data_IF_762736876804
#
_entry.id   IF_762736876804
#
_cell.length_a   1.000
_cell.length_b   1.000
_cell.length_c   1.000
_cell.angle_alpha   90.00
_cell.angle_beta   90.00
_cell.angle_gamma   90.00
#
_symmetry.space_group_name_H-M   'P 1'
#
loop_
_entity.id
_entity.type
_entity.pdbx_description
1 polymer ?
#
# COMPACT_ATOMS: atom_id res chain seq x y z
N UNK A 1 2.61 -2.31 18.49
CA UNK A 1 1.62 -2.86 19.10
C UNK A 1 1.27 -3.86 18.38
N UNK A 2 1.26 -5.18 18.86
CA UNK A 2 1.02 -6.76 18.28
C UNK A 2 -0.42 -6.63 17.23
N UNK A 3 0.33 -7.18 16.11
CA UNK A 3 -1.00 -7.17 14.97
C UNK A 3 -2.70 -7.52 14.86
N UNK A 4 -3.02 -7.03 15.59
CA UNK A 4 -4.89 -6.57 15.56
C UNK A 4 -4.87 -5.84 14.75
N UNK A 5 -6.07 -6.02 13.26
CA UNK A 5 -6.58 -5.80 12.50
C UNK A 5 -7.74 -4.73 12.85
N UNK A 6 -8.04 -5.06 13.96
CA UNK A 6 -9.23 -4.28 13.73
C UNK A 6 -9.23 -3.00 15.19
N UNK A 7 -9.45 -1.78 14.45
CA UNK A 7 -9.97 -0.61 15.12
C UNK A 7 -11.53 -0.53 15.01
N UNK A 8 -11.85 -1.50 15.87
CA UNK A 8 -13.79 -1.42 15.95
C UNK A 8 -14.37 0.15 16.89
N UNK A 9 -15.24 1.04 16.54
CA UNK A 9 -15.58 2.09 17.09
C UNK A 9 -16.50 1.26 18.46
N UNK A 10 -17.53 1.77 19.18
CA UNK A 10 -18.48 1.61 20.22
C UNK A 10 -19.67 1.28 19.43
N UNK A 11 -19.82 1.14 18.12
CA UNK A 11 -20.96 0.63 17.38
C UNK A 11 -20.59 -0.68 16.94
N UNK A 12 -19.53 -1.22 17.12
CA UNK A 12 -18.92 -1.89 16.07
C UNK A 12 -18.25 -1.99 15.00
N UNK A 13 -18.63 -0.76 14.28
CA UNK A 13 -17.60 -0.36 12.87
C UNK A 13 -16.12 -0.73 12.89
N UNK A 14 -16.23 -0.79 11.67
CA UNK A 14 -14.14 -0.95 11.18
C UNK A 14 -14.11 0.32 10.83
N UNK A 15 -13.00 1.56 11.26
CA UNK A 15 -12.07 2.28 11.02
C UNK A 15 -10.69 2.41 10.56
N UNK A 16 -10.32 2.54 9.13
CA UNK A 16 -9.06 2.49 9.30
C UNK A 16 -8.55 3.61 9.64
N UNK A 17 -7.36 3.10 9.80
CA UNK A 17 -6.53 4.48 10.58
C UNK A 17 -5.30 4.84 8.89
N UNK A 18 -5.11 6.16 9.05
CA UNK A 18 -4.43 6.75 7.88
C UNK A 18 -2.56 6.24 8.41
N UNK A 19 -2.26 5.99 6.89
CA UNK A 19 -0.83 5.65 6.75
C UNK A 19 -0.17 7.03 7.01
N UNK A 20 0.93 6.51 7.89
CA UNK A 20 2.18 8.10 8.35
C UNK A 20 2.92 7.81 7.53
N UNK A 21 3.82 7.16 6.35
CA UNK A 21 4.04 8.02 5.95
C UNK A 21 4.08 8.61 4.47
N UNK A 22 3.94 9.97 3.56
CA UNK A 22 3.50 10.51 3.27
C UNK A 22 4.34 11.07 2.18
N UNK A 23 5.50 10.76 2.19
CA UNK A 23 6.67 11.47 1.26
C UNK A 23 6.47 11.42 0.02
N UNK A 24 6.82 12.19 -1.06
CA UNK A 24 6.08 12.06 -2.69
C UNK A 24 8.11 11.70 -3.21
N UNK A 25 8.06 11.42 -4.42
CA UNK A 25 9.40 11.50 -5.13
C UNK A 25 9.00 12.42 -6.27
N UNK A 26 10.09 12.93 -6.76
CA UNK A 26 9.87 14.26 -7.64
C UNK A 26 11.63 14.65 -8.03
N UNK A 27 11.62 15.04 -9.18
CA UNK A 27 12.65 15.34 -10.09
C UNK A 27 13.19 16.82 -9.16
N UNK A 28 12.06 17.54 -9.06
CA UNK A 28 12.15 18.49 -8.20
C UNK A 28 12.31 18.72 -6.77
N UNK A 29 12.27 17.54 -6.16
CA UNK A 29 12.05 17.43 -4.37
C UNK A 29 13.84 17.59 -4.04
N UNK A 30 14.15 17.73 -2.85
CA UNK A 30 15.83 17.96 -2.18
C UNK A 30 16.21 17.26 -1.68
N UNK A 31 15.37 15.78 -1.52
CA UNK A 31 15.59 14.54 -0.81
C UNK A 31 15.08 13.44 -1.93
N UNK A 32 13.97 13.21 -2.17
CA UNK A 32 14.02 12.37 -2.40
C UNK A 32 13.63 11.91 -4.07
N UNK A 33 14.52 11.92 -4.77
CA UNK A 33 15.02 12.21 -6.05
C UNK A 33 14.69 10.79 -7.33
N UNK A 34 13.98 10.98 -8.33
CA UNK A 34 14.27 9.73 -8.62
C UNK A 34 15.46 9.03 -9.17
N UNK A 35 15.87 7.59 -8.95
CA UNK A 35 17.40 7.32 -8.81
C UNK A 35 17.07 5.88 -8.70
N UNK A 36 17.68 5.07 -9.99
CA UNK A 36 18.43 4.05 -10.33
C UNK A 36 18.70 2.62 -9.46
N UNK A 37 18.11 1.75 -8.81
CA UNK A 37 18.23 1.50 -7.56
C UNK A 37 18.46 1.98 -6.08
N UNK A 38 17.69 3.17 -6.22
CA UNK A 38 17.90 3.94 -4.91
C UNK A 38 17.02 3.41 -4.09
N UNK A 39 15.33 2.85 -4.76
CA UNK A 39 14.39 2.59 -4.04
C UNK A 39 13.99 1.00 -3.72
N UNK A 40 13.20 0.50 -2.64
CA UNK A 40 12.49 -0.58 -2.66
C UNK A 40 11.51 -0.71 -2.06
N UNK A 41 10.85 -1.57 -2.25
CA UNK A 41 9.42 -2.29 -2.00
C UNK A 41 9.20 -3.39 -1.26
N UNK A 42 8.87 -2.91 0.06
CA UNK A 42 8.06 -4.11 0.57
C UNK A 42 6.96 -4.70 0.30
N UNK A 43 6.50 -5.85 0.13
CA UNK A 43 4.95 -6.10 -0.08
C UNK A 43 4.61 -7.24 0.24
N UNK A 44 3.40 -7.71 0.36
CA UNK A 44 3.12 -9.60 0.50
C UNK A 44 2.17 -9.76 -0.80
N UNK A 45 2.07 -10.70 -1.50
CA UNK A 45 0.89 -11.29 -2.39
C UNK A 45 -0.37 -11.61 -1.58
N UNK A 46 -0.03 -11.74 -0.08
CA UNK A 46 -1.70 -11.63 0.13
C UNK A 46 -2.30 -10.18 0.49
N UNK A 47 -1.65 -9.37 0.30
CA UNK A 47 -2.31 -7.94 0.53
C UNK A 47 -2.48 -7.16 -1.02
N UNK A 48 -4.45 -7.04 -0.92
CA UNK A 48 -4.77 -6.73 -1.75
C UNK A 48 -4.11 -4.75 -2.27
N UNK A 49 -3.38 -4.29 -1.21
CA UNK A 49 -2.78 -2.50 -1.48
C UNK A 49 -1.65 -2.91 -1.95
N UNK A 50 -0.73 -3.97 -1.61
CA UNK A 50 0.72 -3.56 -2.34
C UNK A 50 0.25 -4.24 -3.67
N UNK A 51 -0.40 -5.04 -3.85
CA UNK A 51 -0.84 -5.88 -5.41
C UNK A 51 -0.31 -4.31 -6.25
N UNK A 52 -1.47 -3.67 -6.17
CA UNK A 52 -1.35 -2.44 -6.93
C UNK A 52 -0.01 -1.41 -7.43
N UNK A 53 0.72 -1.59 -6.21
CA UNK A 53 2.22 -1.54 -6.04
C UNK A 53 3.16 -2.06 -7.01
N UNK A 54 2.91 -3.89 -7.12
CA UNK A 54 3.87 -4.13 -8.19
C UNK A 54 2.77 -4.57 -9.39
N UNK A 55 1.61 -4.10 -9.36
CA UNK A 55 1.07 -3.84 -10.69
C UNK A 55 1.98 -2.50 -12.00
N UNK A 56 1.78 -1.61 -10.92
CA UNK A 56 2.53 -0.12 -11.46
C UNK A 56 4.03 -0.55 -12.00
N UNK A 57 4.46 -0.73 -10.52
CA UNK A 57 6.31 -1.50 -11.18
C UNK A 57 6.70 -2.01 -12.74
N UNK A 58 5.38 -2.82 -13.17
CA UNK A 58 5.82 -4.10 -13.82
C UNK A 58 4.95 -3.06 -15.08
N UNK A 59 4.06 -2.34 -15.18
CA UNK A 59 3.31 -1.50 -16.04
C UNK A 59 4.31 -0.14 -16.87
N UNK A 60 5.29 0.50 -15.49
CA UNK A 60 6.03 1.16 -15.84
C UNK A 60 7.56 0.89 -16.02
N UNK A 61 7.77 -0.32 -15.98
CA UNK A 61 9.46 -1.06 -16.53
C UNK A 61 10.21 -0.46 -15.30
N UNK A 62 9.87 -0.74 -14.05
CA UNK A 62 10.51 -0.20 -12.84
C UNK A 62 11.22 -1.47 -12.25
N UNK A 63 11.33 -2.94 -12.69
CA UNK A 63 11.31 -4.23 -12.26
C UNK A 63 13.26 -3.82 -12.29
N UNK A 64 13.85 -3.44 -13.13
CA UNK A 64 15.67 -3.27 -12.67
C UNK A 64 15.84 -2.11 -12.21
N UNK A 65 14.74 -1.10 -11.63
CA UNK A 65 14.85 0.08 -11.08
C UNK A 65 14.60 0.18 -9.39
N UNK A 66 13.57 -1.06 -9.24
CA UNK A 66 13.39 -0.67 -7.80
C UNK A 66 12.58 -1.97 -7.65
N UNK A 67 13.62 -2.20 -6.68
CA UNK A 67 14.14 -3.78 -5.80
C UNK A 67 12.67 -4.27 -4.96
N UNK A 68 12.53 -5.64 -4.81
CA UNK A 68 11.47 -5.78 -4.19
C UNK A 68 11.71 -6.84 -2.99
N UNK A 69 11.29 -6.62 -2.28
CA UNK A 69 11.00 -7.92 -1.15
C UNK A 69 9.71 -8.65 -0.31
N UNK A 70 9.47 -9.80 -0.74
CA UNK A 70 8.38 -10.26 0.00
C UNK A 70 7.98 -11.02 1.42
N UNK A 71 7.23 -10.46 1.97
CA UNK A 71 7.09 -10.70 3.56
C UNK A 71 5.77 -12.30 2.99
N UNK A 72 6.08 -12.79 4.42
CA UNK A 72 5.45 -14.01 3.96
C UNK A 72 3.94 -13.31 4.02
N UNK A 73 2.87 -14.73 3.50
CA UNK A 73 1.29 -14.02 3.49
C UNK A 73 0.90 -14.41 4.31
N UNK A 74 0.89 -15.19 5.71
CA UNK A 74 0.06 -15.15 6.82
C UNK A 74 0.36 -13.94 8.00
N UNK A 75 0.28 -12.85 8.22
CA UNK A 75 0.22 -12.60 9.28
C UNK A 75 -0.33 -12.46 10.93
N UNK A 76 0.79 -13.46 11.18
CA UNK A 76 0.72 -14.05 12.27
C UNK A 76 0.28 -12.98 13.57
N UNK A 77 0.79 -13.65 15.07
CA UNK A 77 0.70 -12.80 16.23
C UNK A 77 1.75 -11.44 15.68
N UNK A 78 2.88 -11.53 15.62
CA UNK A 78 4.22 -10.26 15.39
C UNK A 78 3.43 -9.19 14.27
N UNK A 79 2.46 -9.73 13.50
CA UNK A 79 2.42 -9.25 12.09
C UNK A 79 3.08 -9.92 10.83
N UNK A 80 3.48 -8.84 9.86
CA UNK A 80 4.21 -9.38 8.69
C UNK A 80 5.55 -9.84 9.20
N UNK A 81 6.00 -11.29 8.79
CA UNK A 81 6.65 -11.52 8.97
C UNK A 81 8.16 -11.61 7.71
N UNK A 82 9.30 -11.92 8.36
CA UNK A 82 10.10 -11.97 6.84
C UNK A 82 10.65 -13.75 6.86
N UNK A 83 9.89 -14.54 7.59
CA UNK A 83 9.86 -15.88 7.26
C UNK A 83 9.57 -16.35 5.68
N UNK A 84 11.30 -17.60 5.43
CA UNK A 84 11.39 -17.60 4.09
C UNK A 84 10.46 -19.21 3.88
N UNK A 85 9.43 -19.79 5.12
CA UNK A 85 9.35 -21.33 4.54
C UNK A 85 7.70 -21.11 3.81
N UNK A 86 7.66 -19.94 3.41
CA UNK A 86 6.34 -19.93 2.64
C UNK A 86 7.12 -19.66 0.56
N UNK A 87 6.29 -20.40 -0.59
CA UNK A 87 6.74 -20.26 -1.71
C UNK A 87 6.70 -18.62 -1.80
N UNK A 88 7.96 -18.25 -2.68
CA UNK A 88 8.35 -16.87 -3.29
C UNK A 88 8.29 -15.57 -1.92
N UNK A 89 8.59 -16.03 -0.94
CA UNK A 89 9.34 -15.00 0.19
C UNK A 89 10.44 -15.03 0.46
N UNK A 90 11.22 -13.65 0.39
CA UNK A 90 12.40 -13.50 -0.17
C UNK A 90 13.23 -13.49 1.46
N UNK A 91 12.50 -12.99 2.06
CA UNK A 91 13.22 -12.26 3.63
C UNK A 91 13.00 -10.91 3.23
N UNK A 92 14.33 -10.01 4.27
CA UNK A 92 14.62 -8.84 4.20
C UNK A 92 15.84 -8.84 3.76
N UNK A 93 16.28 -8.51 2.31
CA UNK A 93 17.82 -7.96 1.87
C UNK A 93 18.25 -7.44 2.12
N UNK A 94 17.78 -6.06 3.02
CA UNK A 94 18.68 -4.63 3.31
C UNK A 94 19.05 -5.06 4.63
N UNK A 95 17.88 -5.45 5.89
CA UNK A 95 18.67 -5.02 6.80
C UNK A 95 18.77 -6.50 8.12
N UNK A 96 17.87 -7.13 6.88
CA UNK A 96 18.61 -8.69 7.91
C UNK A 96 17.32 -9.41 8.84
N UNK A 97 16.22 -7.64 9.17
CA UNK A 97 14.89 -8.09 10.13
C UNK A 97 14.28 -9.42 10.14
N UNK A 98 13.84 -9.32 10.79
CA UNK A 98 12.24 -10.64 11.02
C UNK A 98 10.98 -10.18 10.80
N UNK A 99 10.96 -9.03 11.17
CA UNK A 99 9.25 -8.46 10.89
C UNK A 99 9.01 -7.21 10.46
N UNK A 100 8.19 -6.64 9.84
CA UNK A 100 7.91 -5.26 9.62
C UNK A 100 8.03 -4.19 10.15
N UNK A 101 7.45 -4.46 11.59
CA UNK A 101 7.76 -3.34 12.03
C UNK A 101 8.88 -2.81 12.89
N UNK A 102 10.16 -3.75 12.16
CA UNK A 102 11.37 -3.18 12.54
C UNK A 102 11.80 -2.53 11.59
N UNK A 103 11.74 -2.58 10.28
CA UNK A 103 11.30 -1.53 9.13
C UNK A 103 10.87 0.11 9.80
N UNK A 104 9.64 -0.36 10.16
CA UNK A 104 9.56 0.80 10.63
C UNK A 104 9.88 1.78 11.46
N UNK A 105 10.46 0.83 12.81
CA UNK A 105 11.45 1.23 13.71
C UNK A 105 12.56 1.94 13.52
N UNK A 106 13.21 1.19 12.30
CA UNK A 106 14.85 2.10 11.54
C UNK A 106 14.38 3.41 11.51
N UNK A 107 13.07 3.62 10.29
CA UNK A 107 12.66 4.87 9.32
C UNK A 107 12.37 6.06 11.12
N UNK A 108 11.62 5.43 12.02
CA UNK A 108 11.46 6.33 13.48
C UNK A 108 11.13 5.59 14.37
N UNK A 109 12.06 5.39 15.12
CA UNK A 109 12.36 5.10 16.78
C UNK A 109 11.21 5.04 17.70
N UNK A 110 10.68 6.37 17.20
CA UNK A 110 9.36 6.53 17.86
C UNK A 110 7.84 6.22 17.62
N UNK A 111 8.22 5.70 16.35
CA UNK A 111 6.85 5.41 15.74
C UNK A 111 5.74 4.07 16.31
N UNK A 112 4.48 4.98 16.58
CA UNK A 112 3.64 4.33 17.23
C UNK A 112 2.26 4.22 15.85
N UNK A 113 2.43 3.39 14.97
CA UNK A 113 1.44 3.05 14.30
C UNK A 113 1.40 1.55 13.83
N UNK A 114 0.39 1.22 13.49
CA UNK A 114 0.31 -0.28 12.87
C UNK A 114 1.66 -0.54 10.96
N UNK A 115 2.01 -1.73 11.56
CA UNK A 115 2.64 -1.94 10.58
C UNK A 115 2.03 -2.14 9.28
N UNK A 116 1.90 -1.51 8.20
CA UNK A 116 1.64 -2.55 7.32
C UNK A 116 2.60 -2.65 5.60
N UNK A 117 2.00 -3.06 4.59
CA UNK A 117 2.73 -3.10 3.53
C UNK A 117 1.56 -2.69 2.66
N UNK A 118 1.76 -2.27 1.30
CA UNK A 118 3.07 -1.95 0.89
C UNK A 118 3.81 -1.09 1.68
N UNK A 119 5.27 -1.22 1.41
CA UNK A 119 5.98 -0.02 1.90
C UNK A 119 7.83 0.42 0.43
N UNK A 120 7.21 1.81 0.46
CA UNK A 120 8.23 2.06 -0.38
C UNK A 120 9.48 2.95 0.40
N UNK A 121 10.95 2.61 0.48
CA UNK A 121 11.83 2.65 1.09
C UNK A 121 12.93 3.33 0.56
N UNK A 122 13.42 4.15 0.87
CA UNK A 122 14.27 4.88 0.33
C UNK A 122 15.50 4.48 0.81
N UNK A 123 17.12 3.82 0.20
CA UNK A 123 18.28 2.92 0.59
C UNK A 123 19.24 3.84 1.11
N UNK A 124 18.65 4.83 0.40
CA UNK A 124 19.89 6.82 0.20
C UNK A 124 19.89 6.93 1.77
N UNK A 125 18.47 7.20 2.39
CA UNK A 125 18.45 8.48 3.63
C UNK A 125 17.64 7.09 4.93
N UNK A 126 17.93 5.54 4.56
CA UNK A 126 17.16 4.76 4.82
C UNK A 126 16.03 4.71 5.81
N UNK A 127 15.44 5.55 4.92
CA UNK A 127 13.98 5.23 5.64
C UNK A 127 12.87 5.34 4.95
N UNK A 128 11.47 5.36 5.28
CA UNK A 128 10.05 5.15 4.43
C UNK A 128 9.89 6.25 3.97
N UNK A 129 9.81 6.56 2.78
CA UNK A 129 9.42 7.22 1.99
C UNK A 129 7.66 7.38 1.86
N UNK A 130 7.05 6.38 1.42
CA UNK A 130 5.25 6.25 1.48
C UNK A 130 5.04 4.82 1.84
N UNK A 131 3.97 5.07 2.60
CA UNK A 131 3.21 3.51 2.61
C UNK A 131 2.14 3.56 2.54
N UNK A 132 1.55 4.59 1.59
CA UNK A 132 0.03 5.05 1.16
C UNK A 132 0.03 4.00 -0.25
N UNK A 133 -0.49 3.24 -0.38
CA UNK A 133 -0.47 2.48 -1.75
C UNK A 133 -1.31 3.09 -2.93
N UNK A 134 -2.16 4.03 -3.03
CA UNK A 134 -2.39 5.10 -3.70
C UNK A 134 -1.54 5.87 -3.84
N UNK A 135 -0.72 6.92 -3.46
CA UNK A 135 0.64 7.40 -3.43
C UNK A 135 1.72 6.53 -4.04
N UNK A 136 2.12 5.82 -4.07
CA UNK A 136 3.12 4.74 -4.25
C UNK A 136 3.06 4.85 -5.51
N UNK A 137 1.47 4.17 -6.43
CA UNK A 137 0.96 3.84 -7.72
C UNK A 137 1.45 5.86 -8.37
N UNK A 138 1.23 6.57 -8.04
CA UNK A 138 0.87 8.12 -8.42
C UNK A 138 2.31 8.38 -8.47
N UNK A 139 3.38 7.79 -7.83
CA UNK A 139 5.10 8.47 -7.67
C UNK A 139 5.33 7.08 -8.88
N UNK A 140 5.38 6.14 -8.66
CA UNK A 140 5.49 4.80 -10.17
C UNK A 140 5.28 5.64 -11.45
N UNK A 141 3.53 6.33 -11.48
CA UNK A 141 3.46 6.65 -12.56
C UNK A 141 4.05 8.05 -13.60
N UNK A 142 4.63 8.82 -12.48
CA UNK A 142 5.47 9.75 -13.39
C UNK A 142 7.12 9.82 -13.28
N UNK A 143 7.11 9.53 -12.01
CA UNK A 143 8.66 10.26 -10.96
C UNK A 143 9.68 9.53 -12.33
N UNK A 144 9.35 8.24 -12.33
CA UNK A 144 10.39 7.62 -13.15
C UNK A 144 10.98 7.64 -14.60
N UNK A 145 9.68 8.70 -15.30
CA UNK A 145 9.84 8.38 -16.67
C UNK A 145 10.98 8.77 -17.80
N UNK A 146 11.62 9.91 -17.15
CA UNK A 146 12.86 10.06 -17.64
C UNK A 146 14.06 8.47 -17.73
N UNK A 147 13.98 7.80 -16.76
CA UNK A 147 14.85 6.67 -16.07
C UNK A 147 14.68 5.47 -16.78
N UNK A 148 13.06 5.11 -17.18
CA UNK A 148 12.49 4.07 -17.49
C UNK A 148 12.27 4.16 -19.13
N UNK A 149 12.24 5.36 -19.92
CA UNK A 149 11.84 5.51 -21.12
C UNK A 149 9.93 5.57 -21.25
N UNK A 150 9.66 5.18 -20.50
CA UNK A 150 7.95 4.89 -20.37
C UNK A 150 7.54 6.22 -20.05
N UNK A 151 6.32 6.73 -20.66
CA UNK A 151 5.73 7.56 -20.91
C UNK A 151 4.07 7.95 -20.55
N UNK A 152 3.72 6.39 -20.52
CA UNK A 152 2.62 5.70 -20.31
C UNK A 152 2.25 6.39 -18.75
N UNK A 153 0.98 7.17 -19.06
CA UNK A 153 0.21 7.97 -18.13
C UNK A 153 -1.14 7.07 -17.57
N UNK A 154 -1.14 6.33 -16.13
CA UNK A 154 -2.22 6.29 -16.18
C UNK A 154 -3.23 7.01 -14.77
N UNK A 155 -2.60 8.54 -15.16
CA UNK A 155 -3.57 9.17 -14.46
C UNK A 155 -3.07 10.77 -15.40
N UNK A 156 -3.98 10.46 -16.55
CA UNK A 156 -4.18 11.79 -17.28
C UNK A 156 -4.63 13.16 -16.75
N UNK A 157 -4.26 14.09 -16.64
CA UNK A 157 -4.75 15.80 -16.37
C UNK A 157 -6.24 15.64 -17.00
N UNK A 158 -6.53 15.14 -17.70
CA UNK A 158 -7.43 15.64 -18.79
C UNK A 158 -9.20 14.63 -18.10
N UNK A 159 -8.62 13.62 -17.37
CA UNK A 159 -9.56 12.34 -16.65
C UNK A 159 -9.18 12.53 -15.05
N UNK A 160 -8.15 13.35 -14.31
CA UNK A 160 -8.05 13.35 -13.09
C UNK A 160 -9.35 13.55 -11.97
N UNK A 161 -10.10 14.67 -12.49
CA UNK A 161 -11.44 14.96 -11.59
C UNK A 161 -12.13 13.21 -11.56
N UNK A 162 -12.45 12.57 -13.03
CA UNK A 162 -13.57 11.75 -13.06
C UNK A 162 -12.19 10.34 -12.44
N UNK A 163 -11.47 10.14 -12.53
CA UNK A 163 -10.54 9.17 -11.45
C UNK A 163 -10.86 9.54 -10.04
N UNK A 164 -10.61 10.40 -9.67
CA UNK A 164 -10.49 11.07 -8.50
C UNK A 164 -11.99 10.66 -7.92
N UNK A 165 -13.37 11.59 -8.50
CA UNK A 165 -14.27 11.16 -8.19
C UNK A 165 -14.97 9.65 -7.83
N UNK A 166 -14.76 8.72 -8.73
CA UNK A 166 -14.63 7.68 -8.76
C UNK A 166 -13.95 6.74 -7.65
N UNK A 167 -12.56 7.20 -8.19
CA UNK A 167 -11.62 6.33 -6.57
C UNK A 167 -12.40 6.57 -5.30
N UNK A 168 -12.76 8.02 -4.88
CA UNK A 168 -13.82 7.69 -3.73
C UNK A 168 -14.45 6.76 -3.22
N UNK A 169 -15.26 6.61 -3.79
CA UNK A 169 -16.40 5.72 -3.68
C UNK A 169 -15.86 3.94 -3.70
N UNK A 170 -14.77 3.64 -4.67
CA UNK A 170 -14.12 2.35 -4.66
C UNK A 170 -13.28 2.50 -3.15
N UNK A 171 -13.17 3.33 -3.15
CA UNK A 171 -11.50 3.23 -1.30
C UNK A 171 -12.62 3.37 -0.39
N UNK A 172 -13.97 3.91 0.04
CA UNK A 172 -14.56 4.15 0.84
C UNK A 172 -15.35 2.73 0.80
N UNK A 173 -15.79 2.67 -0.08
CA UNK A 173 -17.04 2.00 -0.27
C UNK A 173 -16.55 0.08 -0.58
N UNK A 174 -15.50 -0.30 -1.51
CA UNK A 174 -15.03 -1.53 -1.66
C UNK A 174 -14.10 -1.66 -1.25
N UNK A 175 -13.00 -1.11 -1.36
CA UNK A 175 -11.69 -1.43 -0.72
C UNK A 175 -11.60 -1.41 0.73
N UNK A 176 -12.03 -0.44 1.53
CA UNK A 176 -12.45 -0.49 2.98
C UNK A 176 -13.57 -0.78 3.21
N UNK A 177 -14.68 -1.64 2.29
CA UNK A 177 -15.95 -1.92 2.26
C UNK A 177 -15.70 -3.66 2.89
N UNK A 178 -14.67 -4.36 2.08
CA UNK A 178 -14.48 -5.24 2.65
C UNK A 178 -13.98 -5.97 3.60
N UNK A 179 -13.16 -4.68 4.23
CA UNK A 179 -12.74 -4.59 5.82
C UNK A 179 -13.79 -4.44 6.54
N UNK A 180 -14.40 -2.92 6.42
CA UNK A 180 -15.80 -3.19 7.11
C UNK A 180 -16.77 -3.94 7.52
N UNK A 181 -17.42 -4.98 6.20
CA UNK A 181 -17.91 -6.08 6.53
C UNK A 181 -16.95 -6.91 7.26
N UNK A 182 -15.69 -7.36 6.63
CA UNK A 182 -15.15 -8.63 7.74
C UNK A 182 -14.78 -8.70 9.23
N UNK A 183 -14.66 -7.32 9.57
CA UNK A 183 -14.01 -6.85 10.87
C UNK A 183 -15.43 -6.32 12.26
N UNK A 184 -16.59 -5.89 11.31
CA UNK A 184 -17.65 -5.78 11.77
C UNK A 184 -17.93 -6.49 13.29
N UNK A 185 -18.37 -6.03 14.25
CA UNK A 185 -18.55 -7.00 15.78
C UNK A 185 -20.20 -6.41 15.99
N UNK A 186 -20.89 -5.74 14.97
CA UNK A 186 -22.26 -6.17 15.19
C UNK A 186 -22.83 -6.10 13.79
N UNK A 187 -24.07 -6.89 14.03
CA UNK A 187 -24.72 -7.37 12.81
C UNK A 187 -25.32 -5.98 12.02
N UNK A 188 -25.57 -4.59 12.60
CA UNK A 188 -25.79 -3.57 12.16
C UNK A 188 -24.93 -3.16 11.27
N UNK A 189 -23.91 -2.83 12.09
CA UNK A 189 -22.35 -2.57 11.08
C UNK A 189 -22.20 -2.95 10.33
N UNK A 190 -22.44 -4.38 10.24
CA UNK A 190 -22.19 -5.73 8.96
C UNK A 190 -23.28 -5.34 7.63
N UNK A 191 -24.11 -5.39 8.01
CA UNK A 191 -25.35 -5.20 6.94
C UNK A 191 -25.25 -3.93 6.02
N UNK A 192 -24.97 -2.69 6.79
CA UNK A 192 -24.75 -1.00 6.47
C UNK A 192 -23.21 -1.47 5.51
N UNK A 193 -22.23 -2.01 5.84
CA UNK A 193 -21.16 -2.28 4.99
C UNK A 193 -21.31 -3.20 4.06
N UNK A 194 -21.69 -4.48 3.97
CA UNK A 194 -21.83 -4.80 2.58
C UNK A 194 -22.37 -4.79 2.03
N UNK A 195 -24.71 -3.79 2.25
CA UNK A 195 -25.06 -3.15 1.36
C UNK A 195 -24.13 -2.10 0.66
N UNK A 196 -23.39 -0.99 1.07
CA UNK A 196 -22.88 -0.42 0.31
C UNK A 196 -21.69 -0.61 -0.62
N UNK A 197 -21.08 -1.95 -0.16
CA UNK A 197 -20.41 -2.51 -0.83
C UNK A 197 -21.29 -3.29 -2.27
N UNK A 198 -21.95 -4.05 -2.08
CA UNK A 198 -22.17 -4.52 -3.48
C UNK A 198 -23.12 -3.84 -4.12
N UNK A 199 -23.59 -2.79 -3.49
CA UNK A 199 -24.16 -1.59 -4.59
C UNK A 199 -23.26 -0.93 -5.01
N UNK A 200 -22.04 -0.82 -4.78
CA UNK A 200 -20.90 0.09 -5.54
C UNK A 200 -19.98 -1.14 -6.47
N UNK A 201 -20.53 -2.35 -6.40
CA UNK A 201 -19.42 -2.92 -7.16
C UNK A 201 -20.55 -3.28 -8.21
N UNK A 202 -22.08 -2.96 -8.33
CA UNK A 202 -23.04 -2.87 -9.26
C UNK A 202 -22.81 -1.93 -9.89
N UNK A 203 -22.82 -0.65 -9.32
CA UNK A 203 -22.34 0.73 -9.88
C UNK A 203 -20.80 0.35 -10.62
N UNK A 204 -20.10 -0.13 -10.27
CA UNK A 204 -18.81 -0.37 -11.47
C UNK A 204 -19.10 -1.15 -12.49
N UNK A 205 -19.71 -2.37 -12.63
CA UNK A 205 -20.07 -2.83 -13.53
C UNK A 205 -21.41 -2.58 -14.79
N UNK A 206 -22.39 -1.60 -13.96
CA UNK A 206 -22.73 -0.81 -15.09
C UNK A 206 -21.82 -0.28 -15.54
N UNK A 207 -20.65 1.06 -15.05
CA UNK A 207 -19.79 1.51 -15.63
C UNK A 207 -18.83 1.10 -16.97
N UNK A 208 -18.37 -0.16 -16.79
CA UNK A 208 -17.53 -1.02 -17.73
C UNK A 208 -18.02 -1.81 -19.05
#
# INVERSE_FOLDING_TARGET
>A
KKGSVSNNQKDGSFQRVDSLFRNTISVNDKVYKPETNRYHLYVSYACPWAHRTLIFRHLKKLENHISVDYVHPDMLENGWSFLKDFPKTTGDSLHNKKYIHEIYQISDKKVSSKATVPILWDKKTDTIVNNESAEIIRIMNSAFNDITKNYDDYYPSSLRNEIDKINKIIYENINNGVYKSGFSRTQEAYEDAVTKLFSSLEMIDEIL
#
